data_IF_928514410252
#
_entry.id   IF_928514410252
#
_cell.length_a   1.000
_cell.length_b   1.000
_cell.length_c   1.000
_cell.angle_alpha   90.00
_cell.angle_beta   90.00
_cell.angle_gamma   90.00
#
_symmetry.space_group_name_H-M   'P 1'
#
loop_
_entity.id
_entity.type
_entity.pdbx_description
1 polymer ?
#
# COMPACT_ATOMS: atom_id res chain seq x y z
N UNK A 1 -70.15 11.19 -42.04
CA UNK A 1 -70.41 10.82 -40.40
C UNK A 1 -68.85 10.57 -39.95
N UNK A 2 -68.98 11.55 -39.15
CA UNK A 2 -67.81 11.88 -37.34
C UNK A 2 -67.73 10.68 -36.82
N UNK A 3 -67.08 10.18 -36.43
CA UNK A 3 -66.29 9.54 -35.20
C UNK A 3 -64.83 9.43 -34.77
N UNK A 4 -64.12 10.38 -34.13
CA UNK A 4 -63.79 10.43 -32.85
C UNK A 4 -63.80 9.76 -31.70
N UNK A 5 -62.44 9.89 -31.49
CA UNK A 5 -61.93 9.73 -29.99
C UNK A 5 -62.21 8.25 -29.26
N UNK A 6 -61.43 7.71 -28.38
CA UNK A 6 -60.24 7.94 -27.19
C UNK A 6 -59.39 7.24 -26.77
N UNK A 7 -58.29 8.09 -26.71
CA UNK A 7 -57.28 7.21 -25.69
C UNK A 7 -56.62 8.31 -24.75
N UNK A 8 -57.03 7.27 -23.32
CA UNK A 8 -56.82 7.63 -22.10
C UNK A 8 -54.85 7.77 -21.75
N UNK A 9 -54.50 9.31 -21.32
CA UNK A 9 -53.28 9.66 -20.64
C UNK A 9 -53.67 9.16 -19.78
N UNK A 10 -52.54 7.65 -19.41
CA UNK A 10 -52.17 7.79 -17.58
C UNK A 10 -50.61 8.39 -17.35
N UNK A 11 -50.55 9.40 -16.93
CA UNK A 11 -49.30 10.16 -16.36
C UNK A 11 -48.69 9.30 -15.38
N UNK A 12 -47.83 9.03 -15.43
CA UNK A 12 -46.47 8.45 -13.94
C UNK A 12 -44.80 9.10 -14.29
N UNK A 13 -44.34 9.43 -13.41
CA UNK A 13 -43.49 10.09 -13.38
C UNK A 13 -42.44 10.42 -14.29
N UNK A 14 -41.43 11.53 -13.95
CA UNK A 14 -40.06 11.50 -14.51
C UNK A 14 -38.77 11.37 -13.36
N UNK A 15 -37.99 10.49 -14.13
CA UNK A 15 -36.54 9.94 -13.24
C UNK A 15 -35.91 10.85 -14.49
N UNK A 16 -35.30 11.81 -13.37
CA UNK A 16 -34.02 12.41 -13.83
C UNK A 16 -32.82 11.62 -13.96
N UNK A 17 -32.80 11.61 -15.27
CA UNK A 17 -31.08 11.10 -15.69
C UNK A 17 -30.17 12.13 -15.82
N UNK A 18 -29.32 11.97 -14.46
CA UNK A 18 -27.91 12.86 -14.32
C UNK A 18 -27.29 11.75 -15.52
N UNK A 19 -26.60 12.03 -17.03
CA UNK A 19 -25.54 11.88 -17.58
C UNK A 19 -24.48 12.23 -17.33
N UNK A 20 -23.43 11.09 -16.84
CA UNK A 20 -22.04 11.66 -16.29
C UNK A 20 -21.21 11.19 -17.69
N UNK A 21 -20.74 12.49 -17.94
CA UNK A 21 -19.70 12.10 -19.44
C UNK A 21 -18.34 12.15 -19.09
N UNK A 22 -17.48 10.71 -19.00
CA UNK A 22 -15.76 10.34 -18.75
C UNK A 22 -15.28 11.02 -19.84
N UNK A 23 -14.59 12.12 -20.12
CA UNK A 23 -13.50 12.10 -20.87
C UNK A 23 -12.58 11.84 -20.36
N UNK A 24 -12.23 10.41 -21.43
CA UNK A 24 -10.75 9.87 -21.24
C UNK A 24 -9.55 10.86 -22.43
N UNK A 25 -9.03 11.01 -21.08
CA UNK A 25 -7.60 11.82 -21.93
C UNK A 25 -6.63 10.76 -21.90
N UNK A 26 -6.25 10.17 -23.03
CA UNK A 26 -4.97 9.05 -23.26
C UNK A 26 -3.93 9.88 -23.26
N UNK A 27 -2.47 9.63 -22.33
CA UNK A 27 -1.14 10.36 -22.48
C UNK A 27 -0.56 8.86 -23.10
N UNK A 28 0.27 9.42 -23.71
CA UNK A 28 1.22 8.60 -24.54
C UNK A 28 2.38 7.86 -23.49
N UNK A 29 2.93 6.55 -23.67
CA UNK A 29 3.77 5.95 -23.10
C UNK A 29 5.29 7.11 -23.64
N UNK A 30 6.22 7.02 -22.57
CA UNK A 30 7.18 7.77 -22.77
C UNK A 30 8.05 6.49 -22.43
N UNK A 31 9.20 6.65 -23.54
CA UNK A 31 10.65 5.38 -23.73
C UNK A 31 11.62 5.57 -22.60
N UNK A 32 11.56 4.69 -21.97
CA UNK A 32 12.83 4.56 -21.03
C UNK A 32 14.08 3.96 -21.86
N UNK A 33 15.23 4.93 -21.59
CA UNK A 33 17.08 4.94 -21.63
C UNK A 33 17.55 4.24 -20.50
N UNK A 34 18.55 2.87 -20.64
CA UNK A 34 19.13 2.64 -19.95
C UNK A 34 20.31 3.10 -19.94
N UNK A 35 20.73 3.66 -18.41
CA UNK A 35 22.35 3.04 -18.34
C UNK A 35 22.71 3.65 -16.93
N UNK A 36 23.66 2.87 -16.32
CA UNK A 36 24.67 3.64 -15.37
C UNK A 36 24.28 3.18 -13.73
N UNK A 37 25.72 2.45 -12.85
CA UNK A 37 25.16 1.80 -11.92
C UNK A 37 25.70 2.93 -10.35
N UNK A 38 25.27 3.53 -9.92
CA UNK A 38 25.60 4.02 -8.17
C UNK A 38 24.08 4.72 -7.85
N UNK A 39 23.72 4.08 -6.45
CA UNK A 39 23.31 4.54 -5.57
C UNK A 39 21.50 4.77 -5.57
N UNK A 40 20.83 3.51 -5.23
CA UNK A 40 19.37 3.74 -4.63
C UNK A 40 19.16 4.84 -4.04
N UNK A 41 18.66 5.87 -4.07
CA UNK A 41 17.61 7.06 -3.66
C UNK A 41 16.06 6.68 -3.90
N UNK A 42 15.59 5.86 -2.83
CA UNK A 42 13.93 5.57 -2.61
C UNK A 42 13.35 7.10 -2.66
N UNK A 43 12.57 7.81 -3.71
CA UNK A 43 11.64 8.86 -3.33
C UNK A 43 10.72 8.52 -3.58
N UNK A 44 10.09 8.31 -2.27
CA UNK A 44 8.44 8.20 -2.25
C UNK A 44 7.99 9.81 -2.32
N UNK A 45 7.18 10.19 -3.21
CA UNK A 45 6.29 11.12 -4.16
C UNK A 45 4.93 10.97 -3.33
N UNK A 46 4.37 10.89 -2.24
CA UNK A 46 3.12 10.84 -1.86
C UNK A 46 2.45 12.13 -1.96
N UNK A 47 1.31 12.24 -3.45
CA UNK A 47 0.87 13.27 -3.73
C UNK A 47 -0.59 13.03 -2.93
N UNK A 48 -0.70 14.15 -2.14
CA UNK A 48 -1.67 14.38 -1.56
C UNK A 48 -2.61 15.39 -1.92
N UNK A 49 -3.53 15.00 -2.76
CA UNK A 49 -4.63 15.99 -2.88
C UNK A 49 -5.70 16.29 -2.07
N UNK A 50 -5.57 17.37 -1.60
CA UNK A 50 -6.34 17.82 -0.82
C UNK A 50 -7.41 18.85 -1.17
N UNK A 51 -9.04 18.06 -1.21
CA UNK A 51 -10.24 18.39 -1.90
C UNK A 51 -10.21 20.04 -0.77
N UNK A 52 -11.04 20.76 -1.78
CA UNK A 52 -11.49 22.32 -0.88
C UNK A 52 -12.57 22.16 -0.15
N UNK A 53 -12.74 22.14 1.26
CA UNK A 53 -14.58 22.10 1.69
C UNK A 53 -14.32 23.25 2.28
N UNK A 54 -15.55 23.93 2.24
CA UNK A 54 -15.86 25.09 3.21
C UNK A 54 -16.16 24.51 4.35
N UNK A 55 -16.26 25.86 5.27
CA UNK A 55 -16.24 25.83 6.55
C UNK A 55 -15.88 27.01 7.12
N UNK A 56 -16.70 28.17 7.91
CA UNK A 56 -15.90 28.82 8.28
C UNK A 56 -16.29 28.91 10.28
N UNK A 57 -15.22 29.27 10.84
CA UNK A 57 -15.86 30.13 12.42
C UNK A 57 -14.79 30.61 13.13
N UNK A 58 -15.59 32.00 13.39
CA UNK A 58 -14.64 33.14 14.18
C UNK A 58 -13.49 33.07 15.52
N UNK A 59 -12.21 33.49 15.32
CA UNK A 59 -11.79 33.59 16.63
C UNK A 59 -10.59 34.59 15.84
N UNK A 60 -10.04 35.66 16.79
CA UNK A 60 -9.82 36.63 17.64
C UNK A 60 -8.39 36.73 18.06
N UNK A 61 -7.31 37.59 17.60
CA UNK A 61 -6.16 37.48 18.59
C UNK A 61 -5.33 38.31 17.54
N UNK A 62 -5.40 39.49 17.66
CA UNK A 62 -4.43 40.58 16.90
C UNK A 62 -3.20 40.24 17.75
N UNK A 63 -1.80 39.96 16.89
CA UNK A 63 -0.14 40.19 17.61
C UNK A 63 0.41 40.99 16.61
N UNK A 64 0.31 42.15 17.22
CA UNK A 64 1.42 43.30 17.38
C UNK A 64 2.58 43.25 17.61
N UNK A 65 3.29 43.12 16.39
CA UNK A 65 5.51 43.42 16.87
C UNK A 65 5.35 44.62 17.25
N UNK A 66 5.66 45.43 18.79
CA UNK A 66 6.20 46.66 18.67
C UNK A 66 6.66 46.67 20.28
N UNK A 67 7.73 46.70 20.72
CA UNK A 67 8.67 46.93 21.59
C UNK A 67 9.31 48.02 21.49
N UNK A 68 8.98 48.87 21.90
CA UNK A 68 9.36 49.62 23.21
C UNK A 68 10.90 49.81 23.35
N UNK A 69 11.41 50.88 22.89
CA UNK A 69 12.66 51.89 23.32
C UNK A 69 12.09 52.86 23.41
N UNK A 70 11.65 53.07 24.82
CA UNK A 70 11.21 55.00 25.32
C UNK A 70 12.06 55.29 25.74
N UNK A 71 12.63 56.24 25.85
CA UNK A 71 13.57 56.97 26.59
C UNK A 71 13.22 57.94 27.80
N UNK A 72 13.54 59.68 27.85
CA UNK A 72 13.54 60.05 28.74
C UNK A 72 15.10 60.31 29.84
N UNK A 73 16.23 61.44 30.17
CA UNK A 73 15.68 62.17 30.06
C UNK A 73 16.36 62.16 32.09
N UNK A 74 16.67 63.52 32.42
CA UNK A 74 17.87 64.71 32.27
C UNK A 74 18.28 65.28 33.33
N UNK A 75 19.10 66.36 33.42
CA UNK A 75 19.61 67.23 34.51
C UNK A 75 20.62 66.31 35.50
N UNK A 76 21.75 67.02 36.29
CA UNK A 76 21.89 68.73 36.05
C UNK A 76 22.64 68.64 37.12
N UNK A 77 23.36 70.09 36.99
CA UNK A 77 24.13 70.94 38.64
C UNK A 77 25.56 70.41 39.42
N UNK A 78 25.88 71.25 39.69
CA UNK A 78 26.51 70.88 41.09
C UNK A 78 27.94 71.43 40.57
N UNK A 79 28.80 72.40 40.54
CA UNK A 79 29.06 73.90 40.95
C UNK A 79 29.67 73.49 42.08
N UNK A 80 30.96 73.96 41.68
CA UNK A 80 32.05 74.75 42.88
C UNK A 80 33.11 76.02 41.89
N UNK A 81 32.53 76.96 42.56
CA UNK A 81 32.96 77.95 42.33
C UNK A 81 34.33 78.06 43.14
N UNK A 82 35.33 78.86 43.01
CA UNK A 82 35.72 80.17 43.40
C UNK A 82 35.53 80.67 44.90
N UNK A 83 36.32 79.95 45.32
CA UNK A 83 37.48 81.11 46.39
C UNK A 83 38.64 81.79 46.45
N UNK A 84 38.67 82.93 46.30
CA UNK A 84 40.01 84.02 46.00
C UNK A 84 39.84 84.97 47.33
N UNK A 85 41.28 84.77 48.21
CA UNK A 85 40.87 85.35 49.47
C UNK A 85 42.39 85.45 50.09
N UNK A 86 43.06 86.74 49.29
CA UNK A 86 43.67 88.35 50.01
C UNK A 86 44.13 88.23 51.48
N UNK A 87 44.95 87.82 51.63
CA UNK A 87 44.90 89.05 52.96
C UNK A 87 45.26 88.95 54.19
N UNK A 88 46.19 88.66 54.90
CA UNK A 88 46.72 89.19 56.13
C UNK A 88 47.13 88.43 57.00
N UNK A 89 48.50 89.10 57.44
CA UNK A 89 49.87 87.91 57.83
C UNK A 89 49.35 88.36 59.71
N UNK A 90 48.92 87.07 60.29
CA UNK A 90 49.19 86.62 61.68
C UNK A 90 49.84 85.58 62.31
N UNK A 91 50.89 85.32 63.24
CA UNK A 91 51.47 84.00 63.63
C UNK A 91 51.56 83.44 64.41
N UNK A 92 50.01 82.75 64.04
CA UNK A 92 49.48 81.61 65.29
C UNK A 92 49.17 80.24 63.69
N UNK A 93 49.21 80.05 62.65
CA UNK A 93 48.80 79.71 61.98
C UNK A 93 49.49 77.79 62.06
N UNK A 94 50.16 77.75 62.59
CA UNK A 94 50.65 76.47 62.79
C UNK A 94 50.43 75.33 63.33
N UNK A 95 49.54 75.71 64.77
CA UNK A 95 49.37 74.51 65.40
C UNK A 95 47.89 74.09 65.39
N UNK A 96 47.49 75.47 64.65
CA UNK A 96 45.72 74.66 64.31
C UNK A 96 45.67 73.99 62.98
N UNK A 97 46.98 73.99 62.25
CA UNK A 97 46.66 73.07 60.67
C UNK A 97 47.30 71.82 61.38
N UNK A 98 47.85 71.87 62.15
CA UNK A 98 48.26 70.16 62.18
C UNK A 98 46.85 69.68 63.22
N UNK A 99 46.35 70.17 64.00
CA UNK A 99 44.94 69.49 64.49
C UNK A 99 44.10 69.84 63.54
N UNK A 100 43.83 70.33 62.71
CA UNK A 100 42.66 70.56 61.36
C UNK A 100 43.19 69.34 60.73
N UNK A 101 44.26 69.13 60.55
CA UNK A 101 44.53 68.07 59.47
C UNK A 101 45.05 66.45 60.09
N UNK A 102 44.97 66.33 61.36
CA UNK A 102 44.33 65.22 62.13
C UNK A 102 43.39 64.90 62.29
N UNK A 103 42.57 65.71 62.21
CA UNK A 103 41.03 65.87 62.60
C UNK A 103 40.50 65.54 60.94
N UNK A 104 40.61 66.03 59.95
CA UNK A 104 40.35 65.57 58.31
C UNK A 104 41.20 64.36 58.34
N UNK A 105 42.02 63.68 58.57
CA UNK A 105 42.42 62.29 58.69
C UNK A 105 41.77 61.55 59.49
N UNK A 106 40.85 61.68 60.91
CA UNK A 106 40.29 61.05 61.56
C UNK A 106 38.76 60.95 61.12
N UNK A 107 38.36 62.02 60.46
CA UNK A 107 37.16 62.37 59.67
C UNK A 107 37.06 61.20 58.26
N UNK A 108 38.85 60.83 57.60
CA UNK A 108 38.09 60.47 56.06
C UNK A 108 38.88 58.79 56.94
N UNK A 109 39.22 58.58 57.92
CA UNK A 109 39.28 57.18 58.89
C UNK A 109 37.55 56.41 59.37
N UNK A 110 37.41 57.72 59.98
CA UNK A 110 35.41 57.09 60.02
C UNK A 110 34.63 56.65 58.83
N UNK A 111 34.86 57.59 57.66
CA UNK A 111 34.16 57.04 56.64
C UNK A 111 34.82 56.20 56.09
N UNK A 112 36.13 55.53 56.02
CA UNK A 112 36.35 54.72 55.82
C UNK A 112 35.68 53.49 56.52
N UNK A 113 35.91 53.32 58.06
CA UNK A 113 35.52 52.60 58.56
C UNK A 113 33.31 52.67 58.46
N UNK A 114 33.27 53.16 58.14
CA UNK A 114 31.53 53.27 57.81
C UNK A 114 31.59 52.83 56.46
N UNK A 115 32.52 52.75 55.54
CA UNK A 115 32.33 52.27 54.11
C UNK A 115 32.66 50.53 54.45
N UNK A 116 33.28 50.27 55.05
CA UNK A 116 34.19 48.79 55.27
C UNK A 116 32.77 48.09 55.82
N UNK A 117 31.97 48.52 57.06
CA UNK A 117 30.93 48.17 57.70
C UNK A 117 29.54 47.98 56.16
N UNK A 118 29.90 48.82 55.63
CA UNK A 118 28.81 49.08 54.49
C UNK A 118 29.05 47.78 53.58
N UNK A 119 30.35 47.58 53.34
CA UNK A 119 30.56 46.44 52.47
C UNK A 119 30.32 45.38 53.12
N UNK A 120 30.51 44.99 54.26
CA UNK A 120 30.68 43.89 54.74
C UNK A 120 29.04 43.69 54.83
N UNK A 121 28.26 44.15 55.54
CA UNK A 121 27.36 43.67 55.55
C UNK A 121 26.26 43.43 53.97
N UNK A 122 27.02 44.31 52.75
CA UNK A 122 26.84 43.97 51.43
C UNK A 122 27.01 42.98 51.11
N UNK A 123 28.02 41.98 51.43
CA UNK A 123 28.84 41.02 51.57
C UNK A 123 27.81 40.15 52.03
N UNK A 124 27.78 40.12 53.06
CA UNK A 124 26.88 39.13 53.91
C UNK A 124 25.35 38.95 53.30
N UNK A 125 24.71 40.19 52.67
CA UNK A 125 23.44 39.93 51.95
C UNK A 125 24.14 38.89 50.96
N UNK A 126 24.91 39.77 49.83
CA UNK A 126 25.31 38.65 48.66
C UNK A 126 25.55 37.42 48.88
N UNK A 127 26.64 36.84 49.78
CA UNK A 127 26.35 35.20 50.50
C UNK A 127 25.32 34.50 50.77
N UNK A 128 24.31 35.37 51.48
CA UNK A 128 23.15 34.67 51.58
C UNK A 128 22.10 34.20 50.53
N UNK A 129 22.28 35.77 49.26
CA UNK A 129 21.29 35.35 47.98
C UNK A 129 21.83 34.50 47.29
N UNK A 130 23.65 33.77 47.28
CA UNK A 130 24.62 33.53 46.28
C UNK A 130 23.95 31.89 47.25
N UNK A 131 24.14 31.47 48.35
CA UNK A 131 23.60 30.40 48.97
C UNK A 131 22.44 29.72 48.96
N UNK A 132 21.33 30.82 48.65
CA UNK A 132 19.98 30.03 48.53
C UNK A 132 19.87 30.32 46.95
N UNK A 133 20.31 30.87 46.04
CA UNK A 133 20.70 30.81 44.67
C UNK A 133 20.85 29.40 44.39
N UNK A 134 22.20 28.06 44.89
CA UNK A 134 22.44 27.21 44.65
C UNK A 134 21.83 26.63 45.34
N UNK A 135 20.81 26.79 46.56
CA UNK A 135 20.08 25.91 46.52
C UNK A 135 18.42 25.85 46.06
N UNK A 136 18.14 26.46 45.78
CA UNK A 136 17.02 26.79 45.04
C UNK A 136 17.24 26.57 43.18
N UNK A 137 18.33 26.52 42.58
CA UNK A 137 18.81 26.74 41.05
C UNK A 137 20.13 25.97 40.93
N UNK A 138 20.78 25.19 42.19
CA UNK A 138 21.82 24.37 41.62
C UNK A 138 21.63 23.31 40.59
N UNK A 139 22.56 23.03 40.36
CA UNK A 139 22.53 21.62 39.65
C UNK A 139 21.97 20.84 40.02
N UNK A 140 21.59 20.20 40.98
CA UNK A 140 21.45 19.43 41.92
C UNK A 140 19.67 20.02 42.52
N UNK A 141 19.41 20.95 42.28
CA UNK A 141 17.74 21.13 42.65
C UNK A 141 16.51 20.44 41.51
N UNK A 142 16.59 19.15 41.59
CA UNK A 142 15.68 18.36 40.63
C UNK A 142 14.74 19.24 39.74
N UNK A 143 14.93 19.62 38.75
CA UNK A 143 13.66 20.06 37.94
C UNK A 143 12.96 18.64 37.36
N UNK A 144 11.50 18.77 38.54
CA UNK A 144 10.36 17.59 38.37
C UNK A 144 10.23 17.69 36.56
N UNK A 145 10.97 16.25 35.96
CA UNK A 145 10.45 16.59 34.73
C UNK A 145 9.29 15.46 34.75
N UNK A 146 8.41 15.04 35.97
CA UNK A 146 7.50 13.70 35.64
C UNK A 146 5.99 14.42 34.90
N UNK A 147 6.19 15.86 35.48
CA UNK A 147 4.47 15.82 34.35
C UNK A 147 4.91 15.90 32.51
N UNK A 148 6.49 15.73 32.19
CA UNK A 148 6.89 15.69 30.82
C UNK A 148 6.68 14.48 30.57
N UNK A 149 6.95 13.40 31.46
CA UNK A 149 7.48 11.91 30.83
C UNK A 149 5.72 11.12 31.29
N UNK A 150 4.64 11.85 31.90
CA UNK A 150 3.78 11.64 32.06
C UNK A 150 3.01 11.90 30.56
N UNK A 151 3.04 12.94 30.08
CA UNK A 151 2.80 13.53 28.65
C UNK A 151 3.16 12.53 27.77
N UNK A 152 4.51 12.07 27.71
CA UNK A 152 5.27 11.20 26.74
C UNK A 152 4.87 10.12 26.87
N UNK A 153 4.41 9.38 27.95
CA UNK A 153 4.16 8.60 27.90
C UNK A 153 2.35 8.19 27.51
N UNK A 154 1.78 8.96 27.55
CA UNK A 154 0.16 8.98 27.14
C UNK A 154 0.04 8.97 25.19
N UNK A 155 1.26 10.22 25.28
CA UNK A 155 1.42 10.40 23.61
C UNK A 155 2.15 8.77 22.90
N UNK A 156 2.96 8.34 23.70
CA UNK A 156 3.55 6.94 22.72
C UNK A 156 2.41 6.13 22.69
N UNK A 157 1.11 6.11 24.20
CA UNK A 157 0.07 4.85 24.20
C UNK A 157 -0.97 5.12 23.08
N UNK A 158 -1.13 6.45 23.16
CA UNK A 158 -1.73 6.87 21.74
C UNK A 158 -1.36 6.78 20.25
N UNK A 159 0.04 6.57 20.41
CA UNK A 159 0.70 6.26 18.87
C UNK A 159 0.61 4.92 18.68
N UNK A 160 0.68 3.99 19.34
CA UNK A 160 0.83 2.70 19.88
C UNK A 160 -0.73 1.92 19.94
N UNK A 161 -1.81 2.66 20.08
CA UNK A 161 -3.34 2.51 20.29
C UNK A 161 -3.73 2.39 18.27
N UNK A 162 -2.99 3.99 17.74
CA UNK A 162 -3.19 4.45 16.60
C UNK A 162 -2.52 3.08 15.18
N UNK A 163 -1.25 2.71 16.20
CA UNK A 163 -0.67 2.16 15.17
C UNK A 163 -1.51 0.66 15.18
N UNK A 164 -2.07 0.16 16.06
CA UNK A 164 -2.82 -1.15 16.03
C UNK A 164 -3.92 -1.31 15.75
N UNK A 165 -4.84 0.28 15.58
CA UNK A 165 -6.47 0.48 15.09
C UNK A 165 -5.94 0.41 13.30
N UNK A 166 -4.98 0.89 13.45
CA UNK A 166 -4.52 1.22 11.56
C UNK A 166 -4.25 -0.70 10.95
N UNK A 167 -3.77 -1.17 12.07
CA UNK A 167 -3.05 -2.62 12.01
C UNK A 167 -4.47 -3.51 11.56
N UNK A 168 -5.47 -3.16 12.48
CA UNK A 168 -7.04 -3.79 12.36
C UNK A 168 -7.51 -3.69 10.82
N UNK A 169 -7.66 -2.11 10.99
CA UNK A 169 -8.08 -1.14 9.21
C UNK A 169 -7.54 -1.71 8.59
N UNK A 170 -5.85 -1.99 8.52
CA UNK A 170 -5.89 -2.86 7.15
C UNK A 170 -6.13 -4.22 7.27
N UNK A 171 -6.17 -5.15 7.66
CA UNK A 171 -6.38 -6.71 8.08
C UNK A 171 -8.55 -6.48 7.97
N UNK A 172 -9.16 -5.45 8.29
CA UNK A 172 -10.40 -5.41 7.45
C UNK A 172 -10.44 -5.06 5.91
N UNK A 173 -9.64 -3.99 5.38
CA UNK A 173 -9.80 -3.82 4.00
C UNK A 173 -9.20 -5.05 3.53
N UNK A 174 -8.05 -6.00 3.63
CA UNK A 174 -7.95 -6.91 3.28
C UNK A 174 -8.84 -8.55 3.24
N UNK A 175 -9.32 -8.31 4.53
CA UNK A 175 -10.38 -9.29 4.28
C UNK A 175 -11.73 -9.15 3.30
N UNK A 176 -11.81 -8.08 3.44
CA UNK A 176 -12.97 -7.36 2.28
C UNK A 176 -12.65 -7.17 1.15
N UNK A 177 -11.53 -7.22 0.91
CA UNK A 177 -10.93 -7.44 -0.49
C UNK A 177 -11.61 -9.00 -0.78
N UNK A 178 -10.77 -10.05 0.05
CA UNK A 178 -10.71 -11.34 -0.10
C UNK A 178 -12.23 -11.92 -0.19
N UNK A 179 -13.00 -11.55 0.43
CA UNK A 179 -14.40 -11.46 0.11
C UNK A 179 -15.52 -11.17 -0.98
N UNK A 180 -14.88 -10.05 -1.89
CA UNK A 180 -15.07 -9.10 -2.48
C UNK A 180 -14.38 -10.08 -3.81
N UNK A 181 -13.36 -10.56 -4.09
CA UNK A 181 -12.60 -11.72 -5.12
C UNK A 181 -12.99 -13.11 -5.23
N UNK A 182 -13.45 -13.65 -3.86
CA UNK A 182 -14.64 -14.73 -3.47
C UNK A 182 -15.74 -14.78 -4.39
N UNK A 183 -16.52 -13.71 -3.83
CA UNK A 183 -17.68 -13.24 -4.97
C UNK A 183 -17.80 -13.36 -6.51
N UNK A 184 -17.05 -12.34 -6.36
CA UNK A 184 -16.15 -12.22 -8.13
C UNK A 184 -16.26 -13.35 -8.68
N UNK A 185 -15.47 -14.61 -8.50
CA UNK A 185 -15.08 -15.71 -9.00
C UNK A 185 -16.15 -16.88 -8.80
N UNK A 186 -17.04 -16.41 -7.95
CA UNK A 186 -18.48 -17.27 -7.96
C UNK A 186 -19.48 -16.68 -8.50
N UNK A 187 -19.08 -15.62 -9.05
CA UNK A 187 -19.99 -15.10 -10.11
C UNK A 187 -20.07 -15.27 -11.18
N UNK A 188 -18.79 -15.26 -11.86
CA UNK A 188 -18.19 -15.76 -12.97
C UNK A 188 -18.61 -17.26 -13.26
N UNK A 189 -18.34 -17.81 -12.04
CA UNK A 189 -18.54 -19.37 -12.42
C UNK A 189 -20.04 -19.56 -12.77
N UNK A 190 -21.02 -19.00 -12.27
CA UNK A 190 -22.57 -19.05 -11.92
C UNK A 190 -22.73 -18.44 -13.67
N UNK A 191 -22.00 -17.05 -13.89
CA UNK A 191 -22.53 -16.49 -15.42
C UNK A 191 -22.16 -17.53 -16.41
N UNK A 192 -21.02 -18.14 -16.22
CA UNK A 192 -20.75 -19.39 -17.45
C UNK A 192 -21.27 -21.08 -17.05
N UNK A 193 -21.92 -20.79 -16.21
CA UNK A 193 -23.01 -21.97 -15.91
C UNK A 193 -24.06 -21.52 -16.42
N UNK A 194 -24.72 -20.41 -16.36
CA UNK A 194 -25.90 -19.99 -17.06
C UNK A 194 -25.76 -19.78 -18.33
N UNK A 195 -24.85 -19.33 -18.37
CA UNK A 195 -24.76 -19.10 -20.24
C UNK A 195 -24.48 -20.61 -21.48
N UNK A 196 -24.21 -21.60 -20.43
CA UNK A 196 -23.94 -22.94 -20.99
C UNK A 196 -25.51 -23.53 -21.08
N UNK A 197 -26.59 -23.01 -19.92
CA UNK A 197 -27.42 -23.28 -19.68
C UNK A 197 -28.79 -23.02 -20.69
N UNK A 198 -28.26 -21.81 -21.03
CA UNK A 198 -29.11 -20.53 -22.18
C UNK A 198 -28.88 -21.48 -23.65
N UNK A 199 -27.33 -22.14 -23.95
CA UNK A 199 -27.32 -22.13 -24.95
C UNK A 199 -28.04 -23.79 -24.90
N UNK A 200 -27.63 -24.35 -23.91
CA UNK A 200 -28.44 -26.14 -24.08
C UNK A 200 -30.13 -25.60 -24.72
N UNK A 201 -30.60 -24.38 -23.48
CA UNK A 201 -32.25 -24.46 -24.04
C UNK A 201 -31.93 -24.06 -25.13
N UNK A 202 -30.91 -22.88 -26.05
CA UNK A 202 -31.46 -22.47 -27.21
C UNK A 202 -31.53 -23.76 -28.74
N UNK A 203 -30.17 -24.60 -27.96
CA UNK A 203 -30.05 -25.19 -28.68
C UNK A 203 -31.44 -26.96 -29.00
N UNK A 204 -32.16 -26.90 -27.96
CA UNK A 204 -33.18 -27.68 -27.60
C UNK A 204 -34.23 -27.40 -28.17
N UNK A 205 -34.62 -25.98 -28.01
CA UNK A 205 -35.69 -25.43 -28.97
C UNK A 205 -35.29 -25.46 -30.70
N UNK A 206 -34.51 -25.23 -31.03
CA UNK A 206 -33.78 -25.72 -32.48
C UNK A 206 -34.41 -27.07 -32.96
N UNK A 207 -34.01 -27.82 -31.44
CA UNK A 207 -34.78 -29.25 -31.95
C UNK A 207 -35.65 -29.98 -31.96
N UNK A 208 -36.52 -29.26 -31.17
CA UNK A 208 -37.84 -28.91 -31.16
C UNK A 208 -38.83 -28.63 -32.60
N UNK A 209 -37.89 -27.47 -33.27
CA UNK A 209 -38.47 -26.69 -34.23
C UNK A 209 -38.21 -27.86 -35.13
N UNK A 210 -37.50 -28.31 -35.26
CA UNK A 210 -36.83 -29.65 -36.17
C UNK A 210 -37.40 -30.60 -36.44
N UNK A 211 -37.84 -31.13 -35.19
CA UNK A 211 -38.79 -32.14 -34.73
C UNK A 211 -39.77 -32.13 -35.54
N UNK A 212 -40.49 -30.91 -34.83
CA UNK A 212 -41.67 -30.30 -35.39
C UNK A 212 -42.40 -30.37 -36.70
N UNK A 213 -40.70 -29.51 -37.66
CA UNK A 213 -40.98 -29.33 -38.80
C UNK A 213 -40.65 -31.05 -39.65
N UNK A 214 -40.03 -31.98 -39.38
CA UNK A 214 -39.77 -33.62 -39.89
C UNK A 214 -41.59 -34.09 -39.67
N UNK A 215 -41.85 -34.07 -38.67
CA UNK A 215 -43.72 -34.17 -38.09
C UNK A 215 -44.52 -33.98 -38.97
N UNK A 216 -44.59 -32.61 -39.60
CA UNK A 216 -45.32 -31.88 -40.32
C UNK A 216 -45.32 -32.58 -41.94
N UNK A 217 -43.98 -32.94 -42.23
CA UNK A 217 -43.86 -33.24 -43.72
C UNK A 217 -44.79 -35.29 -43.90
N UNK A 218 -44.04 -35.89 -42.41
CA UNK A 218 -44.38 -37.11 -42.60
C UNK A 218 -45.63 -37.28 -42.29
N UNK A 219 -46.42 -36.00 -41.84
CA UNK A 219 -48.06 -36.20 -41.60
C UNK A 219 -48.45 -35.78 -42.93
N UNK A 220 -47.66 -35.19 -43.93
CA UNK A 220 -48.31 -34.58 -45.11
C UNK A 220 -48.22 -35.65 -46.16
N UNK A 221 -46.92 -36.85 -46.07
CA UNK A 221 -46.62 -37.84 -46.77
C UNK A 221 -47.88 -38.96 -46.31
N UNK A 222 -48.19 -38.86 -44.99
CA UNK A 222 -49.20 -40.03 -44.87
C UNK A 222 -50.41 -39.48 -45.58
N UNK A 223 -51.13 -38.24 -45.48
CA UNK A 223 -52.46 -38.08 -46.37
C UNK A 223 -52.03 -37.73 -47.61
N UNK A 224 -51.06 -37.89 -48.42
CA UNK A 224 -50.80 -38.15 -49.66
C UNK A 224 -51.27 -39.79 -50.24
N UNK A 225 -50.36 -40.60 -49.23
CA UNK A 225 -50.34 -41.80 -49.31
C UNK A 225 -51.95 -42.49 -49.15
N UNK A 226 -52.63 -41.91 -48.64
CA UNK A 226 -53.90 -42.01 -48.21
C UNK A 226 -55.09 -41.57 -49.21
N UNK A 227 -54.66 -40.16 -49.62
CA UNK A 227 -55.03 -40.02 -50.89
C UNK A 227 -54.63 -40.84 -52.40
N UNK A 228 -54.20 -40.83 -52.75
CA UNK A 228 -53.66 -42.30 -53.31
C UNK A 228 -54.19 -43.37 -53.46
N UNK A 229 -54.55 -43.91 -51.85
CA UNK A 229 -54.85 -45.05 -51.80
C UNK A 229 -56.47 -45.12 -52.32
N UNK A 230 -57.23 -43.84 -51.70
CA UNK A 230 -58.39 -43.75 -51.67
C UNK A 230 -58.56 -43.46 -53.74
N UNK A 231 -58.08 -43.11 -54.05
CA UNK A 231 -57.70 -42.80 -55.71
C UNK A 231 -57.77 -43.77 -56.39
N UNK A 232 -56.90 -44.79 -56.04
CA UNK A 232 -56.70 -46.39 -56.22
C UNK A 232 -57.55 -47.58 -56.42
N UNK A 233 -58.44 -47.02 -54.94
CA UNK A 233 -59.48 -47.73 -54.61
C UNK A 233 -60.89 -47.57 -55.58
N UNK A 234 -61.43 -45.99 -56.00
CA UNK A 234 -62.19 -45.42 -56.54
C UNK A 234 -62.00 -45.94 -57.97
N UNK A 235 -60.87 -45.68 -58.55
CA UNK A 235 -60.66 -46.26 -60.08
C UNK A 235 -60.38 -47.82 -60.21
N UNK A 236 -60.24 -48.69 -59.17
CA UNK A 236 -60.67 -50.14 -59.60
C UNK A 236 -62.07 -50.02 -59.16
N UNK A 237 -62.88 -49.59 -58.79
CA UNK A 237 -64.24 -49.50 -58.54
C UNK A 237 -64.93 -49.02 -60.30
N UNK A 238 -64.56 -48.18 -60.36
CA UNK A 238 -65.07 -47.68 -61.58
C UNK A 238 -64.65 -48.42 -62.76
N UNK A 239 -63.10 -48.94 -62.90
CA UNK A 239 -62.67 -50.04 -63.90
C UNK A 239 -63.83 -51.07 -63.93
N UNK A 240 -64.00 -52.33 -62.32
CA UNK A 240 -64.70 -52.96 -62.51
C UNK A 240 -66.33 -52.62 -63.21
N UNK A 241 -66.49 -51.48 -62.30
CA UNK A 241 -67.92 -51.10 -62.92
C UNK A 241 -68.35 -51.01 -64.69
N UNK A 242 -67.42 -50.58 -64.86
CA UNK A 242 -67.02 -50.67 -66.58
C UNK A 242 -67.00 -52.04 -67.04
N UNK A 243 -66.13 -52.82 -66.56
CA UNK A 243 -66.25 -54.04 -67.17
C UNK A 243 -67.74 -55.17 -67.09
N UNK A 244 -67.91 -54.75 -66.20
CA UNK A 244 -69.77 -55.17 -65.97
C UNK A 244 -70.36 -54.50 -66.80
N UNK A 245 -70.35 -53.59 -67.00
CA UNK A 245 -70.68 -52.93 -68.41
C UNK A 245 -70.62 -53.34 -69.53
N UNK A 246 -69.41 -53.42 -69.99
CA UNK A 246 -69.05 -54.07 -71.08
C UNK A 246 -69.47 -55.44 -71.36
N UNK A 247 -69.48 -56.23 -69.85
CA UNK A 247 -69.53 -57.62 -70.46
C UNK A 247 -71.46 -57.74 -70.22
N UNK A 248 -72.20 -56.53 -70.27
CA UNK A 248 -73.72 -56.64 -70.34
C UNK A 248 -74.15 -55.92 -71.62
N UNK A 249 -73.76 -55.58 -72.93
CA UNK A 249 -73.83 -54.98 -73.87
C UNK A 249 -72.55 -55.14 -75.43
N UNK A 250 -73.41 -56.16 -76.10
CA UNK A 250 -73.03 -56.38 -77.30
C UNK A 250 -73.81 -55.38 -77.83
N UNK A 251 -73.60 -53.73 -77.96
CA UNK A 251 -74.86 -53.03 -78.67
C UNK A 251 -73.87 -52.30 -80.08
N UNK A 252 -74.50 -52.82 -80.98
CA UNK A 252 -73.95 -51.65 -82.67
C UNK A 252 -75.12 -51.41 -82.52
N UNK A 253 -74.34 -49.82 -82.46
CA UNK A 253 -75.04 -48.53 -82.69
C UNK A 253 -73.69 -47.45 -83.82
N UNK A 254 -74.27 -47.61 -85.18
CA UNK A 254 -74.33 -47.10 -86.32
C UNK A 254 -75.21 -45.46 -86.11
N UNK A 255 -74.07 -44.58 -85.97
CA UNK A 255 -74.61 -42.83 -85.69
C UNK A 255 -73.53 -42.25 -86.33
N UNK A 256 -74.65 -41.76 -87.53
CA UNK A 256 -74.42 -40.63 -88.76
C UNK A 256 -73.78 -39.89 -88.38
N UNK A 257 -72.68 -39.58 -88.78
CA UNK A 257 -71.70 -38.46 -88.55
C UNK A 257 -72.32 -37.27 -89.45
N UNK A 258 -72.60 -36.23 -88.74
CA UNK A 258 -72.27 -34.99 -89.60
C UNK A 258 -71.12 -34.33 -89.89
N UNK A 259 -70.67 -33.15 -90.94
CA UNK A 259 -69.31 -33.22 -91.82
C UNK A 259 -68.38 -33.39 -90.79
N UNK A 260 -67.12 -33.83 -91.21
CA UNK A 260 -65.97 -34.43 -90.45
C UNK A 260 -65.09 -33.32 -90.48
N UNK A 261 -64.95 -32.87 -89.38
CA UNK A 261 -64.07 -32.14 -88.50
C UNK A 261 -62.46 -32.72 -89.09
N UNK A 262 -62.03 -32.00 -89.57
CA UNK A 262 -60.17 -32.45 -90.06
C UNK A 262 -59.59 -32.95 -88.80
N UNK A 263 -60.10 -34.91 -88.89
CA UNK A 263 -59.37 -35.17 -87.40
C UNK A 263 -57.80 -34.73 -87.67
N UNK A 264 -57.03 -35.19 -88.32
CA UNK A 264 -55.68 -34.86 -88.68
C UNK A 264 -55.46 -33.61 -88.24
N UNK A 265 -55.75 -32.32 -88.29
CA UNK A 265 -55.60 -30.92 -88.04
C UNK A 265 -55.87 -30.99 -86.09
N UNK A 266 -56.59 -31.79 -85.99
CA UNK A 266 -57.08 -31.68 -84.41
C UNK A 266 -55.74 -32.85 -83.38
N UNK A 267 -55.44 -33.71 -84.21
CA UNK A 267 -54.19 -34.56 -83.62
C UNK A 267 -52.76 -33.99 -83.72
N UNK A 268 -52.55 -33.06 -84.62
CA UNK A 268 -51.58 -32.25 -85.08
C UNK A 268 -51.56 -31.02 -84.05
N UNK A 269 -53.05 -30.44 -83.45
CA UNK A 269 -52.83 -29.59 -82.65
C UNK A 269 -52.95 -30.06 -81.29
N UNK A 270 -53.45 -31.16 -80.80
CA UNK A 270 -52.79 -31.98 -79.96
C UNK A 270 -51.22 -32.16 -79.27
N UNK A 271 -51.32 -32.89 -80.58
CA UNK A 271 -49.53 -33.31 -80.65
C UNK A 271 -48.72 -31.99 -80.26
N UNK A 272 -48.86 -31.19 -80.93
CA UNK A 272 -48.14 -29.70 -80.90
C UNK A 272 -48.64 -29.42 -79.15
N UNK A 273 -49.57 -29.36 -78.71
CA UNK A 273 -49.93 -28.75 -77.31
C UNK A 273 -49.26 -29.63 -76.15
N UNK A 274 -48.91 -30.67 -76.66
CA UNK A 274 -48.19 -31.85 -75.75
C UNK A 274 -46.87 -32.13 -75.74
N UNK A 275 -46.24 -31.58 -77.04
CA UNK A 275 -44.64 -31.22 -77.38
C UNK A 275 -44.68 -30.20 -76.18
N UNK A 276 -45.54 -29.08 -76.56
CA UNK A 276 -45.33 -27.82 -75.88
C UNK A 276 -44.92 -27.94 -74.40
N UNK A 277 -45.92 -29.11 -73.79
CA UNK A 277 -45.85 -28.77 -72.55
C UNK A 277 -44.48 -29.58 -72.13
N UNK A 278 -44.15 -30.58 -72.92
CA UNK A 278 -43.39 -31.53 -72.27
C UNK A 278 -42.01 -30.08 -72.64
N UNK A 279 -41.14 -29.74 -73.60
CA UNK A 279 -40.97 -28.82 -73.77
C UNK A 279 -40.92 -27.44 -72.59
N UNK A 280 -42.00 -27.43 -72.46
CA UNK A 280 -42.28 -26.54 -70.93
C UNK A 280 -41.71 -27.45 -69.97
N UNK A 281 -42.23 -28.00 -69.33
CA UNK A 281 -42.01 -28.92 -68.02
C UNK A 281 -40.16 -29.54 -68.23
N UNK A 282 -40.04 -29.50 -69.32
CA UNK A 282 -38.05 -29.89 -69.61
C UNK A 282 -37.29 -28.58 -69.23
N UNK A 283 -38.00 -27.44 -69.58
CA UNK A 283 -37.26 -26.20 -69.47
C UNK A 283 -36.99 -25.26 -67.61
N UNK A 284 -38.72 -25.94 -67.44
CA UNK A 284 -38.79 -25.73 -65.62
C UNK A 284 -38.17 -26.45 -65.30
N UNK A 285 -38.07 -27.76 -65.47
CA UNK A 285 -37.16 -28.53 -64.81
C UNK A 285 -35.26 -28.37 -64.98
N UNK A 286 -35.08 -28.52 -66.02
CA UNK A 286 -33.49 -27.48 -66.00
C UNK A 286 -33.30 -26.64 -65.01
N UNK A 287 -34.28 -25.00 -65.47
CA UNK A 287 -34.36 -23.90 -64.67
C UNK A 287 -34.43 -24.13 -63.16
N UNK A 288 -35.53 -24.98 -62.26
CA UNK A 288 -35.11 -25.75 -60.98
C UNK A 288 -33.95 -26.31 -60.85
N UNK A 289 -33.35 -27.06 -61.40
CA UNK A 289 -32.22 -27.82 -61.22
C UNK A 289 -30.85 -26.93 -60.92
N UNK A 290 -30.25 -25.95 -61.76
CA UNK A 290 -29.98 -24.78 -62.24
C UNK A 290 -29.81 -23.95 -60.99
N UNK A 291 -31.66 -23.31 -60.56
CA UNK A 291 -31.41 -22.63 -59.34
C UNK A 291 -31.14 -23.52 -58.11
N UNK A 292 -31.34 -24.44 -57.66
CA UNK A 292 -30.91 -25.70 -56.57
C UNK A 292 -29.08 -25.66 -56.22
N UNK A 293 -29.24 -25.83 -58.14
CA UNK A 293 -27.55 -26.14 -57.65
C UNK A 293 -26.74 -25.32 -57.35
N UNK A 294 -27.03 -23.97 -58.19
CA UNK A 294 -26.65 -22.63 -57.56
C UNK A 294 -26.64 -22.25 -56.32
N UNK A 295 -27.67 -22.42 -55.55
CA UNK A 295 -27.82 -22.15 -54.26
C UNK A 295 -26.86 -22.92 -53.37
N UNK A 296 -26.72 -24.60 -53.77
CA UNK A 296 -26.10 -25.41 -53.08
C UNK A 296 -24.69 -25.01 -53.22
N UNK A 297 -23.86 -24.81 -54.20
CA UNK A 297 -22.34 -24.07 -54.84
C UNK A 297 -22.27 -22.70 -53.68
N UNK A 298 -23.35 -22.02 -53.45
CA UNK A 298 -22.91 -21.07 -52.59
C UNK A 298 -23.19 -21.17 -51.68
N UNK A 299 -23.67 -22.19 -50.75
CA UNK A 299 -23.53 -22.89 -49.99
C UNK A 299 -21.93 -23.46 -49.34
N UNK A 300 -21.60 -23.96 -50.18
CA UNK A 300 -21.07 -24.99 -49.97
C UNK A 300 -19.50 -23.78 -49.71
N UNK A 301 -19.48 -22.81 -50.86
CA UNK A 301 -18.29 -21.74 -50.62
C UNK A 301 -18.32 -20.92 -49.26
N UNK A 302 -19.29 -20.70 -49.03
CA UNK A 302 -19.73 -20.31 -47.36
C UNK A 302 -19.26 -20.97 -46.41
N UNK A 303 -19.97 -21.99 -46.69
CA UNK A 303 -19.00 -23.20 -45.46
C UNK A 303 -17.77 -22.95 -45.54
N UNK A 304 -16.96 -23.13 -46.61
CA UNK A 304 -15.93 -23.45 -46.86
C UNK A 304 -14.58 -22.22 -46.58
N UNK A 305 -15.78 -20.84 -46.88
CA UNK A 305 -14.98 -19.85 -46.43
C UNK A 305 -15.23 -20.00 -44.76
N UNK A 306 -15.76 -20.21 -44.36
CA UNK A 306 -16.40 -19.95 -42.09
C UNK A 306 -15.22 -20.82 -42.06
N UNK A 307 -14.73 -22.21 -42.48
CA UNK A 307 -14.28 -23.38 -42.32
C UNK A 307 -12.50 -23.00 -42.26
N UNK A 308 -12.49 -22.12 -43.42
CA UNK A 308 -10.69 -21.69 -43.89
C UNK A 308 -10.53 -20.50 -42.20
N UNK A 309 -11.71 -19.66 -42.40
CA UNK A 309 -11.38 -18.30 -41.07
C UNK A 309 -11.46 -19.11 -39.67
N UNK A 310 -12.51 -20.26 -39.04
CA UNK A 310 -12.46 -20.47 -37.95
C UNK A 310 -10.86 -21.47 -37.71
N UNK A 311 -10.44 -21.92 -38.92
CA UNK A 311 -9.24 -22.35 -38.78
C UNK A 311 -8.21 -21.82 -38.56
N UNK A 312 -7.94 -20.17 -39.14
CA UNK A 312 -7.07 -19.64 -38.86
C UNK A 312 -6.82 -18.68 -38.02
N UNK A 313 -8.12 -18.78 -36.93
CA UNK A 313 -8.49 -18.39 -35.37
C UNK A 313 -8.12 -19.26 -34.75
N UNK A 314 -8.18 -20.20 -34.63
CA UNK A 314 -7.89 -21.61 -33.96
C UNK A 314 -6.54 -21.42 -34.09
N UNK A 315 -5.78 -21.30 -35.33
CA UNK A 315 -4.23 -21.29 -35.25
C UNK A 315 -3.60 -20.32 -34.93
N UNK A 316 -4.10 -18.89 -34.84
CA UNK A 316 -3.53 -17.53 -34.48
C UNK A 316 -3.63 -17.81 -32.52
N UNK A 317 -5.07 -18.08 -32.34
CA UNK A 317 -4.89 -18.47 -30.58
C UNK A 317 -4.24 -19.31 -30.00
N UNK A 318 -3.56 -20.43 -31.11
CA UNK A 318 -2.77 -21.13 -30.94
C UNK A 318 -1.17 -20.81 -30.57
N UNK A 319 -0.78 -19.97 -31.34
CA UNK A 319 0.19 -19.08 -31.03
C UNK A 319 0.37 -18.09 -30.23
N UNK A 320 -0.60 -17.27 -30.16
CA UNK A 320 -0.84 -16.79 -28.43
C UNK A 320 -0.93 -17.35 -27.33
N UNK A 321 -1.58 -18.48 -27.48
CA UNK A 321 -1.20 -19.78 -26.06
C UNK A 321 0.02 -19.66 -25.91
N UNK A 322 0.69 -20.38 -26.83
CA UNK A 322 1.93 -20.52 -26.57
C UNK A 322 2.90 -19.60 -26.59
N UNK A 323 3.17 -18.27 -26.99
CA UNK A 323 3.42 -17.08 -26.71
C UNK A 323 3.32 -17.40 -25.04
N UNK A 324 2.37 -17.30 -24.66
CA UNK A 324 1.86 -16.73 -23.03
C UNK A 324 2.41 -17.64 -22.12
N UNK A 325 2.42 -19.21 -23.01
CA UNK A 325 3.27 -20.35 -21.88
C UNK A 325 4.60 -20.07 -21.77
N UNK A 326 5.23 -19.42 -22.88
CA UNK A 326 6.73 -19.17 -22.46
C UNK A 326 6.86 -17.64 -22.00
N UNK A 327 5.84 -16.72 -22.09
CA UNK A 327 6.08 -15.75 -21.37
C UNK A 327 6.27 -16.34 -19.76
N UNK A 328 5.12 -17.24 -19.31
CA UNK A 328 5.15 -17.01 -17.83
C UNK A 328 6.59 -18.33 -17.29
N UNK A 329 7.15 -19.35 -18.17
CA UNK A 329 7.76 -19.44 -17.92
C UNK A 329 9.48 -19.03 -18.04
N UNK A 330 9.17 -17.65 -18.88
CA UNK A 330 10.78 -17.08 -18.68
C UNK A 330 10.24 -15.96 -17.62
N UNK A 331 9.34 -15.63 -16.93
CA UNK A 331 8.60 -15.03 -15.45
C UNK A 331 9.20 -16.30 -14.10
N UNK A 332 8.75 -17.13 -14.47
CA UNK A 332 9.02 -18.04 -13.47
C UNK A 332 10.41 -18.41 -13.63
N UNK A 333 11.00 -18.45 -14.30
CA UNK A 333 13.07 -18.80 -14.41
C UNK A 333 13.60 -17.19 -13.92
N UNK A 334 12.89 -16.36 -13.91
CA UNK A 334 13.36 -14.98 -13.75
C UNK A 334 13.27 -14.33 -12.02
N UNK A 335 12.03 -15.04 -11.50
CA UNK A 335 11.62 -15.20 -9.98
C UNK A 335 12.24 -16.40 -9.46
N UNK A 336 12.90 -17.40 -10.06
CA UNK A 336 13.67 -17.92 -9.26
C UNK A 336 15.04 -17.67 -9.24
N UNK A 337 15.34 -16.81 -10.32
CA UNK A 337 16.81 -16.14 -10.19
C UNK A 337 16.88 -15.21 -8.82
N UNK A 338 15.83 -14.24 -9.04
CA UNK A 338 15.50 -13.08 -7.84
C UNK A 338 15.85 -13.99 -6.38
N UNK A 339 14.78 -14.57 -6.30
CA UNK A 339 14.61 -15.63 -4.68
C UNK A 339 15.75 -16.20 -4.70
N UNK A 340 16.75 -16.37 -5.43
CA UNK A 340 18.07 -17.05 -5.38
C UNK A 340 18.96 -15.76 -4.72
N UNK A 341 18.96 -15.09 -5.88
CA UNK A 341 20.37 -13.65 -5.30
C UNK A 341 19.56 -13.10 -3.89
N UNK A 342 18.00 -13.20 -3.55
CA UNK A 342 17.75 -12.69 -3.00
C UNK A 342 18.32 -13.68 -1.32
N UNK A 343 18.14 -14.50 -1.54
CA UNK A 343 18.53 -15.66 -0.44
C UNK A 343 20.16 -15.88 0.19
N UNK A 344 21.25 -15.40 -1.30
CA UNK A 344 22.90 -15.04 -1.61
C UNK A 344 22.50 -13.78 -0.59
N UNK A 345 22.33 -12.55 -1.15
CA UNK A 345 22.67 -11.75 -0.45
C UNK A 345 22.17 -12.10 1.74
N UNK A 346 20.75 -12.48 2.12
CA UNK A 346 20.72 -12.55 3.48
C UNK A 346 22.05 -13.88 3.39
N UNK A 347 22.20 -14.45 3.22
CA UNK A 347 23.20 -15.05 3.87
C UNK A 347 24.35 -14.82 4.01
N UNK A 348 24.77 -14.10 2.66
CA UNK A 348 26.07 -13.26 3.02
C UNK A 348 25.73 -11.95 4.08
N UNK A 349 24.60 -11.59 4.39
CA UNK A 349 24.53 -10.45 5.63
C UNK A 349 24.55 -11.13 6.63
N UNK A 350 24.05 -12.32 7.04
CA UNK A 350 23.97 -13.05 8.13
C UNK A 350 25.05 -13.82 8.83
N UNK A 351 26.57 -14.25 7.63
CA UNK A 351 27.35 -14.78 7.96
C UNK A 351 28.27 -13.27 7.78
N UNK A 352 28.54 -11.68 7.88
CA UNK A 352 28.61 -10.55 8.46
C UNK A 352 28.20 -10.44 9.65
N UNK A 353 27.16 -10.16 9.97
CA UNK A 353 26.98 -10.29 11.35
C UNK A 353 27.11 -11.34 12.51
N UNK A 354 27.35 -12.44 11.94
CA UNK A 354 28.06 -13.22 12.64
C UNK A 354 29.67 -13.05 13.26
N UNK A 355 29.73 -12.75 12.32
CA UNK A 355 31.59 -12.63 12.05
C UNK A 355 31.61 -10.81 13.03
N UNK A 356 30.65 -10.30 13.25
CA UNK A 356 30.63 -8.70 14.23
C UNK A 356 30.49 -9.25 15.32
N UNK A 357 29.41 -9.95 15.41
CA UNK A 357 28.90 -10.50 16.92
C UNK A 357 30.61 -11.61 17.55
N UNK A 358 31.19 -12.33 16.47
CA UNK A 358 32.69 -13.27 16.92
C UNK A 358 33.36 -12.06 17.10
N UNK A 359 33.78 -10.79 16.56
CA UNK A 359 34.34 -9.20 17.27
C UNK A 359 34.09 -8.91 18.52
N UNK A 360 32.92 -8.75 18.64
CA UNK A 360 31.93 -8.16 19.64
C UNK A 360 32.43 -9.04 21.21
N UNK A 361 32.30 -10.43 20.97
CA UNK A 361 32.72 -11.27 21.44
C UNK A 361 33.75 -11.51 22.81
N UNK A 362 35.11 -11.79 21.12
CA UNK A 362 36.40 -11.38 21.36
C UNK A 362 37.02 -9.74 22.70
N UNK A 363 35.97 -9.02 21.72
CA UNK A 363 36.65 -7.70 22.71
C UNK A 363 36.02 -7.48 24.02
N UNK A 364 34.60 -7.93 23.94
CA UNK A 364 34.39 -7.89 24.98
C UNK A 364 35.12 -9.13 26.23
N UNK A 365 35.70 -10.50 26.00
CA UNK A 365 36.43 -11.42 26.71
C UNK A 365 38.00 -10.35 27.04
N UNK A 366 38.32 -9.95 26.47
CA UNK A 366 39.39 -8.87 26.56
C UNK A 366 39.24 -7.72 27.34
N UNK A 367 38.34 -7.34 27.09
CA UNK A 367 37.67 -6.54 28.26
C UNK A 367 37.38 -6.89 29.65
N UNK A 368 37.05 -8.13 29.91
CA UNK A 368 36.84 -8.58 31.25
C UNK A 368 38.17 -8.89 31.26
N UNK A 369 39.32 -9.62 30.87
CA UNK A 369 40.58 -10.31 31.17
C UNK A 369 41.20 -9.07 31.70
N UNK A 370 41.61 -8.00 31.32
CA UNK A 370 42.10 -6.15 31.83
C UNK A 370 41.52 -6.09 32.76
N UNK A 371 40.33 -5.78 32.73
CA UNK A 371 39.56 -5.64 34.51
C UNK A 371 39.71 -6.82 35.33
N UNK A 372 39.80 -7.91 35.14
CA UNK A 372 40.45 -9.03 36.46
C UNK A 372 41.97 -8.80 36.67
N UNK A 373 42.77 -8.89 35.78
CA UNK A 373 43.97 -7.97 35.43
C UNK A 373 44.21 -7.25 36.41
N UNK A 374 43.63 -5.86 36.25
CA UNK A 374 43.41 -4.70 37.15
C UNK A 374 43.42 -4.80 38.29
N UNK A 375 42.18 -5.86 38.83
CA UNK A 375 41.71 -6.41 40.44
C UNK A 375 42.74 -6.73 40.51
N UNK A 376 43.24 -7.83 40.00
CA UNK A 376 44.41 -8.91 40.55
C UNK A 376 45.35 -7.49 40.91
N UNK A 377 45.80 -6.48 40.17
CA UNK A 377 46.74 -5.53 40.35
C UNK A 377 46.45 -4.81 42.03
N UNK A 378 45.45 -4.40 42.09
CA UNK A 378 45.25 -3.51 43.23
C UNK A 378 45.61 -4.52 44.46
N UNK A 379 44.59 -5.90 43.97
CA UNK A 379 44.78 -6.46 45.60
C UNK A 379 46.06 -6.87 45.78
N UNK A 380 47.08 -7.24 44.73
CA UNK A 380 48.65 -7.55 44.71
C UNK A 380 49.19 -5.86 45.49
N UNK A 381 49.06 -4.70 44.95
CA UNK A 381 49.28 -3.78 45.77
C UNK A 381 49.36 -3.25 47.11
N UNK A 382 47.80 -3.96 47.37
CA UNK A 382 47.05 -3.80 48.53
C UNK A 382 47.92 -4.84 49.70
N UNK A 383 48.06 -5.72 49.49
CA UNK A 383 48.89 -6.68 50.09
C UNK A 383 50.69 -6.50 50.57
N UNK A 384 51.38 -6.16 48.93
CA UNK A 384 52.56 -5.59 49.48
C UNK A 384 52.81 -4.17 50.55
N UNK A 385 51.61 -3.37 50.56
CA UNK A 385 51.19 -2.54 51.36
C UNK A 385 51.23 -2.78 52.89
N UNK A 386 50.69 -3.93 52.96
CA UNK A 386 49.92 -4.19 54.70
C UNK A 386 51.16 -5.37 54.52
N UNK A 387 51.91 -5.87 53.60
CA UNK A 387 52.98 -6.75 54.42
C UNK A 387 54.45 -5.43 54.66
N UNK A 388 54.55 -4.53 53.61
CA UNK A 388 55.43 -3.28 54.65
C UNK A 388 55.18 -2.83 55.74
N UNK A 389 54.23 -2.65 56.06
CA UNK A 389 53.48 -2.63 57.32
C UNK A 389 53.65 -3.39 58.33
N UNK A 390 53.31 -4.41 58.37
CA UNK A 390 53.86 -5.62 59.24
C UNK A 390 55.51 -5.37 59.50
N UNK A 391 56.56 -5.64 58.21
CA UNK A 391 57.83 -5.20 58.32
C UNK A 391 57.95 -4.38 59.31
N UNK A 392 57.65 -2.92 58.63
CA UNK A 392 57.86 -1.52 59.44
C UNK A 392 57.46 -1.69 61.59
N UNK A 393 56.15 -2.65 61.27
CA UNK A 393 56.12 -3.02 62.80
C UNK A 393 56.94 -3.61 63.70
N UNK A 394 57.46 -4.76 62.82
CA UNK A 394 58.36 -5.78 63.35
C UNK A 394 59.88 -5.06 63.68
N UNK A 395 60.20 -4.27 62.81
CA UNK A 395 61.35 -3.22 62.99
C UNK A 395 61.28 -2.64 64.10
N UNK A 396 60.40 -1.32 64.36
CA UNK A 396 59.60 -1.04 65.45
C UNK A 396 59.90 -1.25 66.80
N UNK A 397 59.40 -2.75 66.79
CA UNK A 397 59.00 -3.77 67.65
C UNK A 397 60.33 -4.14 68.43
N UNK A 398 61.25 -4.91 67.34
CA UNK A 398 62.73 -5.27 67.21
C UNK A 398 63.88 -3.79 68.29
N UNK A 399 63.44 -2.19 67.39
CA UNK A 399 63.86 -1.35 67.81
C UNK A 399 63.71 -0.90 69.54
N UNK A 400 62.35 -1.30 69.79
CA UNK A 400 61.68 -1.13 71.16
C UNK A 400 62.10 -2.10 72.13
N UNK A 401 62.42 -3.29 71.88
CA UNK A 401 63.24 -4.66 72.61
C UNK A 401 64.59 -4.23 72.72
N UNK A 402 65.14 -3.94 71.33
CA UNK A 402 66.87 -3.51 71.91
C UNK A 402 67.05 -2.35 72.83
N UNK A 403 66.13 -1.19 72.52
CA UNK A 403 65.89 -0.53 73.42
C UNK A 403 65.97 -0.61 74.61
N UNK A 404 65.02 -1.50 75.26
CA UNK A 404 64.72 -2.30 76.74
C UNK A 404 65.79 -2.74 76.62
N UNK A 405 66.22 -3.36 76.39
CA UNK A 405 67.50 -4.53 76.59
C UNK A 405 68.63 -3.52 76.83
N UNK A 406 68.96 -2.88 76.31
CA UNK A 406 69.84 -1.83 76.54
C UNK A 406 69.96 -0.94 77.72
N UNK A 407 68.89 -0.53 78.07
CA UNK A 407 68.43 -0.29 79.85
C UNK A 407 68.74 -1.16 80.73
N UNK A 408 68.23 -2.64 80.51
CA UNK A 408 68.43 -3.30 81.60
C UNK A 408 70.14 -4.31 81.33
N UNK A 409 70.75 -4.05 80.56
CA UNK A 409 72.17 -4.65 80.37
C UNK A 409 72.83 -3.89 81.46
N UNK A 410 72.85 -2.94 82.05
CA UNK A 410 73.82 -1.93 83.10
C UNK A 410 73.48 -2.88 84.69
N UNK A 411 72.84 -4.19 84.70
CA UNK A 411 73.72 -5.05 86.63
C UNK A 411 74.00 -6.36 86.31
N UNK A 412 74.90 -6.63 86.31
CA UNK A 412 75.70 -7.95 87.15
C UNK A 412 76.96 -7.60 86.68
N UNK A 413 77.87 -7.55 87.35
CA UNK A 413 79.42 -7.38 87.45
C UNK A 413 79.52 -8.79 89.03
N UNK A 414 80.41 -9.69 88.69
CA UNK A 414 81.19 -10.46 90.06
C UNK A 414 80.51 -11.60 90.37
N UNK A 415 81.72 -12.41 90.76
CA UNK A 415 80.72 -13.29 91.65
C UNK A 415 82.03 -15.22 91.38
N UNK A 416 83.42 -14.69 91.60
CA UNK A 416 84.49 -15.65 91.76
C UNK A 416 84.29 -17.35 91.40
N UNK A 417 85.34 -17.94 90.99
CA UNK A 417 85.87 -19.33 90.34
C UNK A 417 86.74 -19.90 92.12
N UNK A 418 87.13 -21.13 92.34
CA UNK A 418 86.96 -22.43 92.35
C UNK A 418 86.73 -23.43 92.45
N UNK A 419 86.86 -24.51 92.06
CA UNK A 419 88.13 -25.57 92.76
C UNK A 419 87.21 -27.18 92.83
N UNK A 420 88.00 -28.02 92.19
CA UNK A 420 87.98 -29.35 92.59
C UNK A 420 87.33 -30.39 92.09
N UNK A 421 87.74 -31.58 91.72
CA UNK A 421 87.98 -32.88 91.71
C UNK A 421 86.25 -33.79 90.61
#
# INVERSE_FOLDING_TARGET
MSSSSFRMSYGQPGSIRSSRSSTQYSTAPKAFSLCGPAGNRISTSTVRTVSSGYGGGHGGGYGGGMSFGGGSGGYGSGSYGNFDLSQAVDQSHINLNEKATMQNLNDRLASYLDKVRCLEAANSKLEVQIREYYETKGPAAERDYSNYWAIINDLKDKIHGATVDNANILLQIDNSKLAADDFRTKFEHELMMRQSVEADIGNLRRLLDQTTLTKADLEMQIEGLQDELAYLKKNHAEDLAAMRSQMSGTVNVEVDAAPQQDLSRVLDEIRSQYEGITDKHRRDQEAWFNDKSAVLSKEVAISTEVIQTSKTEINDLRRTLQGLEIELQSQLSMKGALENTLGETEARYSSMLAGYQNQINMMESELANTRLEQEIATYRSLLETEESRYDLLVLVEAMWLGRWSGLAGHRKVAGSIPGSS
#
